data_IF_645204082821
#
_entry.id   IF_645204082821
#
_cell.length_a   1.000
_cell.length_b   1.000
_cell.length_c   1.000
_cell.angle_alpha   90.00
_cell.angle_beta   90.00
_cell.angle_gamma   90.00
#
_symmetry.space_group_name_H-M   'P 1'
#
loop_
_entity.id
_entity.type
_entity.pdbx_description
1 polymer ?
#
# COMPACT_ATOMS: atom_id res chain seq x y z
N UNK A 1 -9.10 14.12 0.38
CA UNK A 1 -7.50 14.20 1.20
C UNK A 1 -7.06 15.75 0.55
N UNK A 2 -6.71 15.95 -0.98
CA UNK A 2 -6.39 16.72 -1.78
C UNK A 2 -7.32 18.11 -1.34
N UNK A 3 -8.61 18.15 -1.58
CA UNK A 3 -9.39 19.47 -1.53
C UNK A 3 -9.52 19.80 0.48
N UNK A 4 -9.63 18.82 1.17
CA UNK A 4 -9.41 19.11 2.43
C UNK A 4 -8.54 19.59 3.21
N UNK A 5 -7.20 19.65 2.06
CA UNK A 5 -5.56 20.21 2.94
C UNK A 5 -5.81 21.72 2.78
N UNK A 6 -5.91 21.89 1.15
CA UNK A 6 -5.98 23.20 0.61
C UNK A 6 -7.23 23.88 1.53
N UNK A 7 -8.24 23.87 2.16
CA UNK A 7 -9.51 24.33 2.79
C UNK A 7 -9.00 24.46 4.35
N UNK A 8 -8.10 23.43 4.78
CA UNK A 8 -7.43 24.02 6.13
C UNK A 8 -6.90 24.94 6.15
N UNK A 9 -5.73 24.92 4.93
CA UNK A 9 -4.73 26.30 4.70
C UNK A 9 -5.29 27.46 4.64
N UNK A 10 -6.59 27.39 4.10
CA UNK A 10 -7.62 28.44 3.58
C UNK A 10 -8.16 29.22 4.78
N UNK A 11 -8.31 28.79 5.81
CA UNK A 11 -9.70 28.98 6.73
C UNK A 11 -8.52 29.53 7.54
N UNK A 12 -7.07 28.98 7.62
CA UNK A 12 -6.27 29.17 8.68
C UNK A 12 -5.39 30.61 8.31
N UNK A 13 -5.41 30.73 6.93
CA UNK A 13 -5.24 32.38 6.47
C UNK A 13 -6.37 33.43 6.79
N UNK A 14 -7.39 33.02 6.36
CA UNK A 14 -8.80 33.71 7.37
C UNK A 14 -8.77 33.93 9.07
N UNK A 15 -7.72 33.06 9.45
CA UNK A 15 -7.50 33.37 10.85
C UNK A 15 -8.17 33.00 11.97
N UNK A 16 -9.03 31.77 11.39
CA UNK A 16 -10.35 31.06 12.31
C UNK A 16 -9.02 29.83 13.09
N UNK A 17 -9.70 29.59 13.90
CA UNK A 17 -9.50 29.08 15.31
C UNK A 17 -8.87 27.27 14.62
N UNK A 18 -7.68 26.81 15.09
CA UNK A 18 -7.82 25.16 14.42
C UNK A 18 -8.70 24.40 15.02
N UNK A 19 -9.12 24.98 16.30
CA UNK A 19 -10.65 23.67 17.26
C UNK A 19 -11.88 24.03 15.98
N UNK A 20 -12.10 25.62 15.37
CA UNK A 20 -13.38 25.76 14.62
C UNK A 20 -13.15 24.98 13.07
N UNK A 21 -11.56 25.04 12.76
CA UNK A 21 -11.29 24.23 11.57
C UNK A 21 -11.25 23.32 11.60
N UNK A 22 -10.97 22.25 12.72
CA UNK A 22 -10.99 21.09 12.26
C UNK A 22 -12.50 20.38 12.44
N UNK A 23 -13.42 21.17 13.27
CA UNK A 23 -14.95 21.28 12.95
C UNK A 23 -15.81 21.38 11.71
N UNK A 24 -15.19 21.99 11.20
CA UNK A 24 -15.63 22.41 9.99
C UNK A 24 -15.23 21.64 8.36
N UNK A 25 -14.03 20.70 9.19
CA UNK A 25 -13.21 20.25 7.41
C UNK A 25 -13.75 18.69 8.13
N UNK A 26 -14.02 18.48 10.04
CA UNK A 26 -14.66 16.84 9.83
C UNK A 26 -12.83 16.17 10.08
N UNK A 27 -12.06 16.82 10.66
CA UNK A 27 -10.77 16.02 11.08
C UNK A 27 -10.46 16.35 12.31
N UNK A 28 -9.43 15.55 12.74
CA UNK A 28 -8.79 15.75 14.10
C UNK A 28 -8.64 16.73 14.60
N UNK A 29 -8.26 17.91 15.68
CA UNK A 29 -7.60 18.81 16.23
C UNK A 29 -6.28 18.87 16.33
N UNK A 30 -5.67 17.96 16.63
CA UNK A 30 -4.14 17.79 16.01
C UNK A 30 -3.47 17.51 14.93
N UNK A 31 -4.34 17.37 13.75
CA UNK A 31 -4.13 17.23 12.27
C UNK A 31 -3.93 18.53 11.75
N UNK A 32 -4.81 19.32 12.16
CA UNK A 32 -4.81 21.09 11.71
C UNK A 32 -3.43 21.59 11.91
N UNK A 33 -2.74 21.85 13.11
CA UNK A 33 -1.32 21.97 13.70
C UNK A 33 -0.32 21.38 12.60
N UNK A 34 -0.13 20.01 12.38
CA UNK A 34 0.57 19.48 11.84
C UNK A 34 0.48 19.84 9.90
N UNK A 35 -0.20 19.86 9.22
CA UNK A 35 -1.00 20.06 8.19
C UNK A 35 -0.32 21.75 8.56
N UNK A 36 -0.43 22.48 9.11
CA UNK A 36 0.06 24.20 8.86
C UNK A 36 1.59 23.80 9.12
N UNK A 37 2.27 23.43 9.87
CA UNK A 37 3.27 23.46 9.66
C UNK A 37 4.42 22.98 8.64
N UNK A 38 3.93 21.71 8.19
CA UNK A 38 4.12 21.50 6.98
C UNK A 38 3.54 22.53 5.58
N UNK A 39 2.86 23.05 5.49
CA UNK A 39 2.56 24.38 4.81
C UNK A 39 3.73 25.12 4.75
N UNK A 40 3.92 25.58 6.14
CA UNK A 40 5.08 26.90 6.14
C UNK A 40 6.44 26.35 6.03
N UNK A 41 6.93 25.35 6.23
CA UNK A 41 7.85 24.77 5.84
C UNK A 41 7.89 24.29 4.41
N UNK A 42 7.39 24.51 3.64
CA UNK A 42 7.39 23.82 1.98
C UNK A 42 6.63 24.62 1.06
N UNK A 43 5.76 25.91 1.67
CA UNK A 43 5.15 26.79 0.64
C UNK A 43 3.83 26.36 0.09
N UNK A 44 3.70 24.83 -0.18
CA UNK A 44 2.71 24.57 -0.43
C UNK A 44 2.08 23.05 0.12
N UNK A 45 0.63 22.75 -0.52
CA UNK A 45 0.17 21.44 0.37
C UNK A 45 0.93 20.24 -0.34
N UNK A 46 1.80 19.71 0.64
CA UNK A 46 2.66 18.39 0.27
C UNK A 46 1.29 17.12 0.29
N UNK A 47 1.25 16.31 -1.05
CA UNK A 47 0.62 15.30 -0.87
C UNK A 47 1.48 14.19 -1.01
N UNK A 48 1.41 13.01 -0.53
CA UNK A 48 2.12 11.71 -0.30
C UNK A 48 2.30 11.64 -1.86
N UNK A 49 3.54 10.76 -2.08
CA UNK A 49 3.77 10.29 -3.65
C UNK A 49 2.76 10.21 -4.82
N UNK A 50 3.05 10.70 -5.38
CA UNK A 50 2.41 10.72 -6.60
C UNK A 50 1.82 8.79 -7.43
N UNK A 51 0.89 8.31 -7.39
CA UNK A 51 0.35 7.41 -7.86
C UNK A 51 1.56 7.02 -9.72
N UNK A 52 2.00 5.96 -9.94
CA UNK A 52 2.74 5.76 -11.19
C UNK A 52 1.90 5.10 -12.18
N UNK A 53 0.64 4.26 -11.33
CA UNK A 53 0.09 3.80 -12.12
C UNK A 53 -1.31 4.31 -12.29
N UNK A 54 -2.09 4.35 -13.65
CA UNK A 54 -3.35 4.57 -13.50
C UNK A 54 -4.31 3.29 -12.85
N UNK A 55 -5.64 3.87 -12.81
CA UNK A 55 -6.72 2.74 -11.89
C UNK A 55 -6.67 1.67 -13.45
N UNK A 56 -6.91 1.91 -14.53
CA UNK A 56 -6.88 0.92 -16.00
C UNK A 56 -5.29 -0.14 -15.74
N UNK A 57 -4.64 0.49 -15.99
CA UNK A 57 -3.04 -0.41 -15.57
C UNK A 57 -3.20 -1.45 -14.39
N UNK A 58 -3.50 -0.86 -13.49
CA UNK A 58 -3.83 -1.61 -12.18
C UNK A 58 -4.61 -2.59 -12.58
N UNK A 59 -5.77 -2.47 -13.39
CA UNK A 59 -6.52 -3.38 -13.27
C UNK A 59 -6.00 -4.73 -14.58
N UNK A 60 -5.43 -4.00 -15.46
CA UNK A 60 -4.16 -4.59 -16.20
C UNK A 60 -3.35 -5.54 -15.52
N UNK A 61 -2.78 -5.04 -14.59
CA UNK A 61 -1.66 -5.87 -14.46
C UNK A 61 -2.20 -7.20 -12.91
N UNK A 62 -3.39 -6.29 -12.48
CA UNK A 62 -4.02 -7.79 -11.41
C UNK A 62 -4.79 -8.70 -12.77
N UNK A 63 -4.94 -8.63 -13.26
CA UNK A 63 -5.34 -9.85 -14.44
C UNK A 63 -4.19 -10.75 -15.18
N UNK A 64 -3.13 -9.66 -15.50
CA UNK A 64 -1.97 -10.61 -15.87
C UNK A 64 -1.01 -11.32 -14.33
N UNK A 65 -1.12 -10.66 -13.29
CA UNK A 65 -0.47 -11.28 -12.33
C UNK A 65 -1.69 -12.77 -11.97
N UNK A 66 -2.91 -12.66 -12.13
CA UNK A 66 -3.81 -13.45 -11.79
C UNK A 66 -3.55 -15.21 -13.20
N UNK A 67 -3.67 -14.43 -14.40
CA UNK A 67 -3.59 -15.58 -15.38
C UNK A 67 -2.08 -16.51 -15.46
N UNK A 68 -0.76 -15.36 -14.80
CA UNK A 68 0.59 -16.15 -14.91
C UNK A 68 1.27 -15.86 -13.86
N UNK A 69 0.61 -17.02 -12.81
CA UNK A 69 0.73 -17.26 -11.02
C UNK A 69 1.81 -17.59 -11.04
N UNK A 70 2.91 -18.39 -11.82
CA UNK A 70 3.90 -18.64 -11.52
C UNK A 70 4.98 -17.50 -12.20
N UNK A 71 4.64 -16.77 -12.90
CA UNK A 71 5.94 -15.74 -12.90
C UNK A 71 6.27 -14.80 -12.13
N UNK A 72 7.48 -15.04 -12.28
CA UNK A 72 8.84 -14.12 -11.13
C UNK A 72 8.13 -12.56 -11.07
N UNK A 73 8.55 -11.53 -10.28
CA UNK A 73 7.99 -10.37 -10.18
C UNK A 73 9.29 -9.38 -11.51
N UNK A 74 10.56 -10.18 -11.62
CA UNK A 74 10.89 -9.44 -12.95
C UNK A 74 10.71 -9.79 -14.08
N UNK A 75 10.55 -11.06 -13.95
CA UNK A 75 9.54 -11.52 -15.48
C UNK A 75 8.29 -10.41 -15.65
N UNK A 76 7.46 -10.39 -14.92
CA UNK A 76 6.15 -9.42 -14.73
C UNK A 76 7.22 -7.87 -15.22
N UNK A 77 7.79 -7.82 -14.32
CA UNK A 77 8.40 -6.24 -14.62
C UNK A 77 8.67 -5.83 -16.18
N UNK A 78 9.65 -7.04 -17.02
CA UNK A 78 10.37 -6.90 -18.16
C UNK A 78 8.62 -6.89 -19.08
N UNK A 79 7.64 -7.74 -18.83
CA UNK A 79 6.62 -7.54 -19.68
C UNK A 79 5.61 -6.56 -19.50
N UNK A 80 6.24 -5.66 -18.36
CA UNK A 80 4.83 -4.45 -18.30
C UNK A 80 6.24 -2.97 -18.78
N UNK A 81 7.53 -3.37 -18.59
CA UNK A 81 7.85 -2.29 -19.86
C UNK A 81 8.05 -2.23 -21.02
N UNK A 82 7.51 -4.04 -21.72
CA UNK A 82 6.80 -3.66 -22.73
C UNK A 82 5.75 -2.45 -23.35
N UNK A 83 5.16 -2.68 -22.15
CA UNK A 83 3.64 -1.37 -22.38
C UNK A 83 4.09 0.14 -22.10
N UNK A 84 5.05 0.19 -22.07
CA UNK A 84 5.72 1.70 -21.45
C UNK A 84 5.33 1.96 -20.29
N UNK A 85 5.44 1.18 -19.04
CA UNK A 85 4.93 1.55 -17.81
C UNK A 85 6.45 0.72 -17.05
N UNK A 86 6.89 1.98 -16.53
CA UNK A 86 8.15 1.58 -15.54
C UNK A 86 7.23 1.44 -14.19
N UNK A 87 7.10 0.11 -13.22
CA UNK A 87 6.72 0.02 -11.90
C UNK A 87 7.98 -0.62 -11.32
N UNK A 88 7.88 -0.80 -10.20
CA UNK A 88 8.90 -2.00 -9.15
C UNK A 88 8.46 -3.01 -8.85
N UNK A 89 9.44 -3.96 -8.68
CA UNK A 89 8.61 -5.44 -8.09
C UNK A 89 7.52 -5.77 -7.46
N UNK A 90 7.49 -4.51 -6.12
CA UNK A 90 6.85 -4.72 -5.02
C UNK A 90 5.50 -3.96 -5.62
N UNK A 91 5.02 -3.71 -6.69
CA UNK A 91 3.85 -3.39 -7.04
C UNK A 91 2.85 -4.40 -7.41
N UNK A 92 3.43 -5.69 -7.88
CA UNK A 92 3.22 -6.72 -7.66
C UNK A 92 2.70 -7.46 -6.67
N UNK A 93 1.02 -8.08 -6.55
CA UNK A 93 -0.13 -7.85 -5.57
C UNK A 93 -0.51 -9.86 -5.89
N UNK A 94 0.92 -10.70 -5.41
CA UNK A 94 0.60 -11.88 -5.39
C UNK A 94 -0.99 -12.17 -4.61
N UNK A 95 -1.14 -13.68 -5.18
CA UNK A 95 -2.22 -14.10 -4.24
C UNK A 95 -2.00 -14.94 -2.84
N UNK A 96 -2.46 -13.88 -1.81
CA UNK A 96 -2.21 -14.51 -0.56
C UNK A 96 -2.17 -15.90 -0.42
N UNK A 97 -1.31 -17.14 0.30
CA UNK A 97 -1.26 -17.90 0.40
C UNK A 97 -2.29 -19.14 0.86
N UNK A 98 -3.30 -19.55 0.34
CA UNK A 98 -4.91 -20.14 0.42
C UNK A 98 -3.85 -20.76 2.34
N UNK A 99 -5.06 -20.55 3.13
CA UNK A 99 -5.12 -21.06 4.62
C UNK A 99 -5.14 -22.41 4.93
N UNK A 100 -3.79 -22.32 5.68
CA UNK A 100 -3.84 -24.27 5.56
C UNK A 100 -5.36 -24.45 6.52
N UNK A 101 -5.95 -25.37 5.80
CA UNK A 101 -7.35 -26.25 6.53
C UNK A 101 -6.60 -26.96 7.30
N UNK A 102 -7.21 -27.42 8.73
CA UNK A 102 -7.26 -28.01 10.16
C UNK A 102 -6.56 -29.38 9.55
N UNK A 103 -6.76 -30.15 8.79
CA UNK A 103 -6.36 -31.36 8.19
C UNK A 103 -4.97 -31.50 7.91
N UNK A 104 -4.49 -30.37 7.22
CA UNK A 104 -3.40 -30.24 6.17
C UNK A 104 -2.43 -29.06 8.01
N UNK A 105 -3.17 -29.12 8.71
CA UNK A 105 -2.18 -27.77 9.66
C UNK A 105 -1.85 -29.59 10.76
N UNK A 106 -2.79 -30.45 11.06
CA UNK A 106 -2.53 -31.93 12.14
C UNK A 106 -1.60 -32.53 10.88
N UNK A 107 -1.72 -32.85 9.64
CA UNK A 107 -1.08 -33.75 9.00
C UNK A 107 0.28 -32.94 9.13
N UNK A 108 0.80 -31.99 9.21
CA UNK A 108 1.85 -31.07 8.96
C UNK A 108 2.89 -30.91 9.92
N UNK A 109 2.10 -31.15 11.51
CA UNK A 109 2.37 -31.13 12.82
C UNK A 109 2.98 -32.37 12.82
N UNK A 110 1.92 -33.50 12.81
CA UNK A 110 2.33 -35.24 13.21
C UNK A 110 3.45 -35.11 12.09
N UNK A 111 3.69 -34.97 11.14
CA UNK A 111 4.86 -35.08 9.91
C UNK A 111 6.32 -34.19 10.84
N UNK A 112 6.23 -33.10 11.21
CA UNK A 112 7.29 -32.41 12.11
C UNK A 112 7.30 -33.21 13.26
N UNK A 113 6.35 -33.62 14.25
CA UNK A 113 6.59 -34.62 15.21
C UNK A 113 7.77 -35.88 14.81
N UNK A 114 7.39 -36.89 13.90
CA UNK A 114 7.75 -38.00 13.53
C UNK A 114 8.96 -37.78 13.15
N UNK A 115 9.71 -36.36 12.44
CA UNK A 115 10.92 -36.01 11.95
C UNK A 115 11.89 -34.97 12.99
N UNK A 116 11.51 -35.08 14.17
CA UNK A 116 12.11 -34.35 15.13
C UNK A 116 12.83 -34.67 15.82
N UNK A 117 13.63 -35.85 15.37
CA UNK A 117 15.06 -35.92 15.60
C UNK A 117 15.43 -36.43 14.54
N UNK A 118 14.97 -35.99 13.00
CA UNK A 118 16.17 -36.24 11.73
C UNK A 118 17.27 -35.47 11.72
N UNK A 119 18.42 -36.81 11.96
CA UNK A 119 19.93 -36.46 11.27
C UNK A 119 20.06 -36.46 10.19
N UNK A 120 21.10 -36.68 9.73
CA UNK A 120 21.59 -36.63 8.17
C UNK A 120 22.31 -37.87 8.45
N UNK A 121 22.82 -38.76 9.26
CA UNK A 121 23.81 -39.67 9.30
C UNK A 121 22.99 -40.99 9.00
N UNK A 122 23.21 -41.33 8.27
CA UNK A 122 24.06 -42.71 7.28
C UNK A 122 24.06 -42.57 5.61
#
# INVERSE_FOLDING_TARGET
LGKSLQRIIKLLKEGKSSRSVAKDVGCSQSAVPKIWTKYKQHGKVVKGRPRKTSKRQDRKLKAICLDNRKCTAKQMRNKWEETGVNVCDRTRKTKRKPSLTPKQKKTRLQWAKEKQSWTVNE
#
